data_IF_974822602801
#
_entry.id   IF_974822602801
#
_cell.length_a   1.000
_cell.length_b   1.000
_cell.length_c   1.000
_cell.angle_alpha   90.00
_cell.angle_beta   90.00
_cell.angle_gamma   90.00
#
_symmetry.space_group_name_H-M   'P 1'
#
loop_
_entity.id
_entity.type
_entity.pdbx_description
1 polymer ?
#
# COMPACT_ATOMS: atom_id res chain seq x y z
N UNK A 1 -20.72 13.95 20.04
CA UNK A 1 -21.43 13.21 19.35
C UNK A 1 -20.59 12.19 19.15
N UNK A 2 -20.58 10.99 18.92
CA UNK A 2 -19.89 9.53 18.91
C UNK A 2 -19.65 10.34 17.33
N UNK A 3 -18.35 9.63 16.91
CA UNK A 3 -17.72 9.85 15.78
C UNK A 3 -18.23 8.58 14.82
N UNK A 4 -18.35 8.94 13.55
CA UNK A 4 -19.56 7.65 12.79
C UNK A 4 -17.95 7.09 11.74
N UNK A 5 -16.86 8.12 11.47
CA UNK A 5 -15.68 7.74 10.59
C UNK A 5 -14.87 8.44 11.70
N UNK A 6 -12.84 7.50 11.58
CA UNK A 6 -12.27 7.80 12.29
C UNK A 6 -11.27 8.03 10.86
N UNK A 7 -10.61 9.19 10.77
CA UNK A 7 -9.48 9.25 9.47
C UNK A 7 -8.47 8.82 10.70
N UNK A 8 -7.13 7.80 10.17
CA UNK A 8 -6.15 7.37 11.59
C UNK A 8 -4.88 7.64 10.24
N UNK A 9 -3.76 8.62 10.99
CA UNK A 9 -2.79 9.35 10.29
C UNK A 9 -1.28 8.84 10.94
N UNK A 10 -0.78 7.93 10.52
CA UNK A 10 0.94 7.93 11.20
C UNK A 10 1.66 9.06 10.75
N UNK A 11 2.85 9.25 11.54
CA UNK A 11 3.56 10.67 11.24
C UNK A 11 4.97 9.73 12.16
N UNK A 12 5.44 10.46 11.50
CA UNK A 12 6.73 10.88 11.75
C UNK A 12 7.83 11.83 11.24
N UNK A 13 8.24 13.09 11.58
CA UNK A 13 9.42 14.15 11.61
C UNK A 13 8.51 14.77 10.09
N UNK A 14 6.86 15.35 10.29
CA UNK A 14 6.34 15.82 8.87
C UNK A 14 5.53 16.82 9.17
N UNK A 15 5.74 17.69 10.47
CA UNK A 15 4.84 18.23 11.11
C UNK A 15 4.53 19.20 9.93
N UNK A 16 5.19 19.91 9.02
CA UNK A 16 4.28 20.95 7.77
C UNK A 16 3.19 19.95 6.92
N UNK A 17 3.85 18.98 6.77
CA UNK A 17 2.44 18.26 5.58
C UNK A 17 1.74 17.59 6.36
N UNK A 18 1.60 17.30 7.61
CA UNK A 18 0.64 16.59 8.33
C UNK A 18 -0.43 17.77 9.11
N UNK A 19 0.14 19.34 8.84
CA UNK A 19 -0.68 20.21 9.13
C UNK A 19 -1.64 20.21 7.91
N UNK A 20 -1.00 20.15 6.86
CA UNK A 20 -2.11 20.11 5.36
C UNK A 20 -2.59 19.15 5.36
N UNK A 21 -2.45 17.65 5.92
CA UNK A 21 -3.08 16.93 6.01
C UNK A 21 -4.39 17.09 6.96
N UNK A 22 -4.34 17.57 8.24
CA UNK A 22 -5.27 17.66 8.80
C UNK A 22 -6.19 18.59 8.40
N UNK A 23 -5.55 19.90 8.11
CA UNK A 23 -6.52 21.10 7.61
C UNK A 23 -7.29 20.49 6.50
N UNK A 24 -7.45 19.51 5.32
CA UNK A 24 -7.89 18.91 4.28
C UNK A 24 -9.07 18.18 5.18
N UNK A 25 -8.77 17.12 6.81
CA UNK A 25 -10.24 16.62 7.48
C UNK A 25 -10.73 17.82 7.93
N UNK A 26 -10.27 19.04 8.30
CA UNK A 26 -10.96 19.74 9.25
C UNK A 26 -11.95 20.72 8.27
N UNK A 27 -11.48 20.64 6.91
CA UNK A 27 -12.18 21.33 5.68
C UNK A 27 -13.65 20.69 4.84
N UNK A 28 -13.62 19.29 5.87
CA UNK A 28 -14.76 18.29 5.52
C UNK A 28 -16.14 18.97 5.76
N UNK A 29 -17.09 18.21 4.56
CA UNK A 29 -18.63 18.71 5.10
C UNK A 29 -19.52 17.81 5.56
N UNK A 30 -18.82 16.45 6.61
CA UNK A 30 -19.13 16.07 6.93
C UNK A 30 -18.29 16.01 8.86
N UNK A 31 -19.13 16.07 10.02
CA UNK A 31 -18.96 16.72 10.85
C UNK A 31 -18.61 15.41 12.37
N UNK A 32 -19.56 14.59 11.78
CA UNK A 32 -19.65 13.10 12.95
C UNK A 32 -17.74 12.45 12.59
N UNK A 33 -16.86 12.98 12.45
CA UNK A 33 -15.33 12.48 12.19
C UNK A 33 -14.42 12.17 13.57
N UNK A 34 -14.25 12.09 14.06
CA UNK A 34 -12.69 11.65 14.83
C UNK A 34 -11.15 11.40 14.07
N UNK A 35 -10.19 12.52 14.04
CA UNK A 35 -8.92 12.47 13.43
C UNK A 35 -7.57 11.76 14.18
N UNK A 36 -7.48 10.82 14.39
CA UNK A 36 -6.45 10.08 14.90
C UNK A 36 -5.24 9.69 14.74
N UNK A 37 -4.47 10.99 14.84
CA UNK A 37 -2.71 11.13 15.12
C UNK A 37 -2.01 10.28 15.67
N UNK A 38 -0.97 9.20 15.16
CA UNK A 38 -0.43 8.47 15.90
C UNK A 38 1.16 8.87 15.22
N UNK A 39 1.89 9.38 16.20
CA UNK A 39 3.28 9.75 16.19
C UNK A 39 4.52 8.62 16.33
N UNK A 40 5.19 8.33 15.40
CA UNK A 40 5.83 7.22 15.17
C UNK A 40 7.34 7.75 16.36
N UNK A 41 7.19 8.37 16.59
CA UNK A 41 8.21 9.50 17.36
C UNK A 41 9.02 10.33 17.18
N UNK A 42 8.64 11.19 16.74
CA UNK A 42 9.17 13.02 16.14
C UNK A 42 9.26 13.50 16.81
N UNK A 43 10.94 15.31 16.48
CA UNK A 43 11.98 15.68 17.31
C UNK A 43 11.51 16.84 16.28
N UNK A 44 10.37 16.85 15.81
CA UNK A 44 10.31 18.34 14.67
C UNK A 44 9.33 19.38 15.59
N UNK A 45 8.89 19.19 16.32
CA UNK A 45 7.81 20.20 17.38
C UNK A 45 6.17 19.34 16.86
N UNK A 46 6.12 18.08 16.14
CA UNK A 46 4.82 17.71 15.89
C UNK A 46 4.03 17.12 17.43
N UNK A 47 4.80 16.94 18.59
CA UNK A 47 3.91 16.95 19.66
C UNK A 47 3.66 18.13 20.34
N UNK A 48 4.30 19.17 20.52
CA UNK A 48 3.66 20.45 20.77
C UNK A 48 2.69 21.23 19.77
N UNK A 49 2.47 21.03 18.54
CA UNK A 49 1.42 21.59 17.63
C UNK A 49 0.42 21.27 17.59
N UNK A 50 0.45 19.60 17.73
CA UNK A 50 -1.10 18.92 17.80
C UNK A 50 -1.41 18.50 18.97
N UNK A 51 -0.37 18.81 20.28
CA UNK A 51 -0.98 19.13 21.65
C UNK A 51 -1.90 20.16 21.73
N UNK A 52 -2.21 21.46 21.08
CA UNK A 52 -2.57 22.40 20.73
C UNK A 52 -3.88 22.61 20.27
N UNK A 53 -3.20 21.85 19.01
CA UNK A 53 -4.63 21.16 17.93
C UNK A 53 -6.28 20.80 18.72
N UNK A 54 -5.17 19.53 19.32
CA UNK A 54 -6.31 18.95 20.25
C UNK A 54 -7.34 19.33 21.08
N UNK A 55 -6.30 20.45 21.68
CA UNK A 55 -7.33 21.46 22.82
C UNK A 55 -8.19 22.13 22.22
N UNK A 56 -8.06 22.56 20.76
CA UNK A 56 -8.92 23.64 20.17
C UNK A 56 -10.02 22.87 19.68
N UNK A 57 -9.89 21.64 19.19
CA UNK A 57 -10.77 20.81 18.62
C UNK A 57 -10.92 19.48 19.21
N UNK A 58 -12.11 19.26 20.12
CA UNK A 58 -11.93 17.79 20.16
C UNK A 58 -11.84 16.15 19.72
N UNK A 59 -12.23 16.80 18.81
CA UNK A 59 -12.31 15.57 17.54
C UNK A 59 -10.76 15.10 16.88
N UNK A 60 -9.97 16.02 17.20
CA UNK A 60 -8.25 15.66 17.18
C UNK A 60 -7.85 14.76 18.38
N UNK A 61 -7.27 14.04 17.62
CA UNK A 61 -6.59 13.21 18.75
C UNK A 61 -5.15 12.87 18.70
N UNK A 62 -4.24 13.12 19.45
CA UNK A 62 -2.83 12.82 19.29
C UNK A 62 -2.38 12.33 20.08
N UNK A 63 -1.96 11.06 19.72
CA UNK A 63 -1.38 9.51 20.52
C UNK A 63 0.32 9.36 19.97
N UNK A 64 1.08 9.31 20.57
CA UNK A 64 2.52 9.01 20.67
C UNK A 64 2.88 7.32 20.75
N UNK A 65 3.46 6.90 19.78
CA UNK A 65 3.37 5.36 19.97
C UNK A 65 4.00 5.24 21.20
N UNK A 66 3.78 3.95 22.19
CA UNK A 66 4.30 3.56 23.07
C UNK A 66 4.42 2.41 23.17
N UNK A 67 4.52 1.59 21.89
CA UNK A 67 4.68 0.04 21.51
C UNK A 67 6.64 0.52 21.21
N UNK A 68 6.86 -1.23 21.64
CA UNK A 68 8.10 -1.61 21.58
C UNK A 68 8.69 -1.26 19.44
N UNK A 69 7.83 -1.81 18.73
CA UNK A 69 7.71 -1.49 17.37
C UNK A 69 7.48 -0.76 16.40
N UNK A 70 8.18 -0.31 15.81
CA UNK A 70 8.26 1.35 14.99
C UNK A 70 7.48 1.19 14.09
N UNK A 71 6.99 1.82 13.31
CA UNK A 71 6.63 1.98 11.73
C UNK A 71 5.09 2.40 11.96
N UNK A 72 4.45 2.64 10.20
CA UNK A 72 3.04 3.32 9.63
C UNK A 72 1.67 2.58 10.31
N UNK A 73 2.35 1.00 9.90
CA UNK A 73 1.32 -0.03 10.18
C UNK A 73 1.22 -0.10 11.87
N UNK A 74 1.95 0.17 12.81
CA UNK A 74 2.10 0.02 14.21
C UNK A 74 1.21 0.98 14.67
N UNK A 75 1.34 2.13 14.20
CA UNK A 75 0.90 3.55 14.35
C UNK A 75 -0.58 3.26 13.71
N UNK A 76 -0.98 2.69 12.36
CA UNK A 76 -2.55 2.84 12.28
C UNK A 76 -3.04 1.47 12.72
N UNK A 77 -2.37 0.74 13.68
CA UNK A 77 -2.65 -0.38 14.56
C UNK A 77 -3.75 0.31 15.40
N UNK A 78 -2.66 0.80 16.17
CA UNK A 78 -2.94 1.54 17.43
C UNK A 78 -4.42 2.38 17.20
N UNK A 79 -4.28 3.84 16.13
CA UNK A 79 -5.74 3.86 15.68
C UNK A 79 -6.62 3.23 15.48
N UNK A 80 -6.60 2.20 14.75
CA UNK A 80 -7.83 1.02 15.13
C UNK A 80 -8.40 0.55 16.32
N UNK A 81 -7.57 0.33 17.36
CA UNK A 81 -7.72 0.11 18.58
C UNK A 81 -8.19 1.50 19.26
N UNK A 82 -7.96 2.55 19.35
CA UNK A 82 -8.49 3.76 19.87
C UNK A 82 -9.63 4.13 19.65
N UNK A 83 -9.92 4.28 18.25
CA UNK A 83 -11.24 4.51 17.80
C UNK A 83 -12.30 3.74 18.50
N UNK A 84 -13.40 4.50 18.29
CA UNK A 84 -14.96 4.07 18.21
C UNK A 84 -15.70 3.97 17.16
N UNK A 85 -15.22 4.84 16.10
CA UNK A 85 -15.82 4.81 15.23
C UNK A 85 -16.65 3.37 14.17
N UNK A 86 -16.96 3.44 13.68
CA UNK A 86 -18.01 2.27 12.64
C UNK A 86 -17.04 2.30 11.52
N UNK A 87 -16.92 3.43 11.12
CA UNK A 87 -15.96 3.39 9.89
C UNK A 87 -14.43 4.05 9.95
N UNK A 88 -13.09 3.54 9.15
CA UNK A 88 -12.09 3.70 9.19
C UNK A 88 -11.47 3.70 7.77
N UNK A 89 -10.52 5.53 7.91
CA UNK A 89 -10.13 5.59 6.98
C UNK A 89 -8.29 5.95 6.95
N UNK A 90 -7.91 5.32 6.18
CA UNK A 90 -6.06 5.82 6.27
C UNK A 90 -5.95 6.66 5.45
N UNK A 91 -5.12 7.54 6.11
CA UNK A 91 -4.80 9.37 5.51
C UNK A 91 -3.30 9.18 6.20
N UNK A 92 -2.33 9.01 4.57
CA UNK A 92 -1.03 9.38 4.99
C UNK A 92 -0.80 10.50 5.28
N UNK A 93 0.34 11.45 5.91
CA UNK A 93 0.90 12.93 6.36
C UNK A 93 1.04 13.24 5.31
N UNK A 94 1.15 13.35 3.95
CA UNK A 94 1.43 14.29 3.02
C UNK A 94 0.10 14.17 2.24
N UNK A 95 -0.90 13.12 1.87
CA UNK A 95 -1.69 13.07 0.92
C UNK A 95 -3.16 14.45 1.72
N UNK A 96 -4.08 14.63 1.14
CA UNK A 96 -5.03 15.07 1.37
C UNK A 96 -6.83 14.68 0.71
N UNK A 97 -7.42 14.76 1.92
CA UNK A 97 -9.24 14.52 1.49
C UNK A 97 -9.69 15.85 0.41
N UNK A 98 -10.46 15.29 -0.30
CA UNK A 98 -11.42 16.60 -0.81
C UNK A 98 -12.60 17.01 0.12
N UNK A 99 -13.24 17.99 -0.18
CA UNK A 99 -13.96 18.04 0.96
C UNK A 99 -15.49 17.49 1.41
N UNK A 100 -15.82 17.09 0.22
CA UNK A 100 -16.77 15.89 0.49
C UNK A 100 -16.30 14.27 0.39
N UNK A 101 -15.25 14.13 0.92
CA UNK A 101 -14.47 12.70 0.79
C UNK A 101 -15.51 11.92 2.15
N UNK A 102 -15.29 12.26 3.16
CA UNK A 102 -15.75 11.80 4.42
C UNK A 102 -17.17 11.50 4.23
N UNK A 103 -18.25 12.64 3.81
CA UNK A 103 -19.83 12.87 3.52
C UNK A 103 -19.93 11.45 2.49
N UNK A 104 -19.32 11.55 1.34
CA UNK A 104 -19.56 10.70 0.22
C UNK A 104 -19.64 8.87 0.63
N UNK A 105 -18.50 8.77 1.42
CA UNK A 105 -17.60 7.56 1.39
C UNK A 105 -18.58 7.05 2.44
N UNK A 106 -18.93 7.76 3.66
CA UNK A 106 -20.11 7.48 5.07
C UNK A 106 -21.59 7.03 4.25
N UNK A 107 -22.05 7.68 3.37
CA UNK A 107 -23.30 7.76 3.31
C UNK A 107 -22.97 6.02 2.39
N UNK A 108 -21.70 5.90 1.54
CA UNK A 108 -22.14 4.74 0.75
C UNK A 108 -22.22 3.57 1.65
N UNK A 109 -21.26 3.66 2.61
CA UNK A 109 -21.36 2.41 3.55
C UNK A 109 -22.46 2.28 4.30
N UNK A 110 -23.49 3.21 4.77
CA UNK A 110 -24.48 3.31 5.30
C UNK A 110 -25.38 2.82 4.57
N UNK A 111 -25.71 3.13 3.48
CA UNK A 111 -26.93 2.85 2.59
C UNK A 111 -26.48 1.37 2.07
N UNK A 112 -25.21 0.97 2.49
CA UNK A 112 -24.68 -0.59 1.91
C UNK A 112 -23.98 -1.18 2.94
N UNK A 113 -25.25 -2.07 3.87
CA UNK A 113 -24.17 -3.04 5.52
C UNK A 113 -23.88 -3.96 4.86
N UNK A 114 -24.04 -4.62 3.67
CA UNK A 114 -23.24 -5.88 3.32
C UNK A 114 -21.78 -5.45 2.58
N UNK A 115 -21.36 -4.72 2.90
CA UNK A 115 -20.22 -3.64 1.77
C UNK A 115 -19.33 -4.23 3.34
N UNK A 116 -17.89 -4.55 3.28
CA UNK A 116 -16.94 -4.25 4.20
C UNK A 116 -15.93 -3.65 4.38
N UNK A 117 -15.81 -3.12 2.92
CA UNK A 117 -15.34 -1.67 2.00
C UNK A 117 -15.57 -1.05 1.07
N UNK A 118 -15.32 0.27 0.32
CA UNK A 118 -15.32 0.87 -0.64
C UNK A 118 -14.10 1.41 -0.65
N UNK A 119 -13.97 1.21 -2.42
CA UNK A 119 -12.50 2.50 -2.56
C UNK A 119 -12.98 3.53 -3.34
N UNK A 120 -12.18 4.49 -3.49
CA UNK A 120 -12.44 5.63 -4.28
C UNK A 120 -10.51 5.90 -5.20
N UNK A 121 -11.27 6.59 -6.16
CA UNK A 121 -9.90 7.08 -6.82
C UNK A 121 -9.03 8.20 -5.92
N UNK A 122 -7.66 8.32 -6.37
CA UNK A 122 -6.83 9.30 -5.94
C UNK A 122 -6.35 10.43 -6.88
N UNK A 123 -6.61 11.60 -7.22
CA UNK A 123 -6.08 12.76 -8.01
C UNK A 123 -3.93 12.46 -7.64
N UNK A 124 -3.47 13.03 -8.31
CA UNK A 124 -2.17 13.56 -7.99
C UNK A 124 -1.71 14.87 -8.07
N UNK A 125 -0.68 15.13 -7.33
CA UNK A 125 -0.21 16.58 -7.08
C UNK A 125 1.25 16.53 -6.62
N UNK A 126 1.82 17.37 -7.08
CA UNK A 126 3.44 17.52 -6.63
C UNK A 126 3.86 18.66 -5.21
N UNK A 127 2.62 20.20 -5.77
CA UNK A 127 2.94 21.17 -4.89
C UNK A 127 1.90 21.82 -4.62
N UNK A 128 0.67 21.64 -5.71
CA UNK A 128 -0.95 22.26 -5.13
C UNK A 128 -1.61 20.81 -5.92
N UNK A 129 -2.96 20.87 -5.36
CA UNK A 129 -3.95 19.75 -6.07
C UNK A 129 -4.05 20.79 -6.92
N UNK A 130 -4.63 19.81 -8.17
CA UNK A 130 -4.71 20.26 -9.62
C UNK A 130 -3.53 20.39 -10.48
N UNK A 131 -2.15 20.62 -9.87
CA UNK A 131 -1.28 20.98 -10.64
C UNK A 131 -0.83 19.42 -12.06
N UNK A 132 -1.04 18.24 -11.42
CA UNK A 132 -1.27 17.44 -12.38
C UNK A 132 -2.47 17.10 -12.88
N UNK A 133 -2.34 16.72 -13.53
CA UNK A 133 -4.12 15.83 -14.65
C UNK A 133 -3.44 14.40 -14.42
N UNK A 134 -3.44 14.11 -13.42
CA UNK A 134 -3.13 12.41 -13.72
C UNK A 134 -3.96 11.87 -12.46
N UNK A 135 -4.17 10.59 -12.46
CA UNK A 135 -4.58 9.83 -11.71
C UNK A 135 -3.80 8.87 -10.97
N UNK A 136 -3.59 8.21 -9.61
CA UNK A 136 -2.75 7.70 -9.40
C UNK A 136 -3.05 6.11 -9.55
N UNK A 137 -4.18 5.68 -10.16
CA UNK A 137 -4.93 4.53 -10.12
C UNK A 137 -5.66 3.70 -11.50
N UNK A 138 -5.52 3.76 -12.57
CA UNK A 138 -6.23 3.01 -13.37
C UNK A 138 -7.56 1.99 -13.00
N UNK A 139 -8.24 2.20 -13.02
CA UNK A 139 -9.79 1.25 -12.59
C UNK A 139 -9.80 0.39 -13.76
N UNK A 140 -8.96 -0.37 -14.36
CA UNK A 140 -8.75 -1.72 -15.24
C UNK A 140 -9.97 -2.70 -14.44
N UNK A 141 -10.89 -3.05 -15.53
CA UNK A 141 -11.48 -3.95 -14.90
C UNK A 141 -10.63 -5.21 -15.13
N UNK A 142 -11.49 -5.96 -13.89
CA UNK A 142 -10.17 -7.19 -13.61
C UNK A 142 -10.35 -8.26 -12.45
N UNK A 143 -9.81 -9.49 -12.37
CA UNK A 143 -9.52 -9.88 -11.03
C UNK A 143 -8.47 -8.67 -10.25
N UNK A 144 -9.26 -8.34 -8.82
CA UNK A 144 -8.10 -7.08 -8.53
C UNK A 144 -7.02 -8.00 -7.30
N UNK A 145 -7.56 -9.29 -6.99
CA UNK A 145 -6.81 -10.49 -6.40
C UNK A 145 -5.46 -10.47 -7.34
N UNK A 146 -5.81 -10.71 -8.48
CA UNK A 146 -5.08 -11.24 -9.67
C UNK A 146 -4.06 -10.25 -9.71
N UNK A 147 -4.25 -8.91 -9.62
CA UNK A 147 -4.01 -7.65 -10.15
C UNK A 147 -2.80 -7.41 -9.16
N UNK A 148 -2.99 -7.39 -7.74
CA UNK A 148 -2.15 -7.12 -6.66
C UNK A 148 -0.93 -8.20 -6.54
N UNK A 149 -1.63 -9.51 -6.93
CA UNK A 149 -0.46 -10.64 -7.05
C UNK A 149 0.48 -10.47 -7.95
N UNK A 150 0.21 -9.54 -9.42
CA UNK A 150 0.81 -9.12 -10.40
C UNK A 150 1.76 -7.98 -10.18
N UNK A 151 1.31 -7.41 -8.94
CA UNK A 151 2.30 -6.10 -8.41
C UNK A 151 1.57 -5.16 -8.95
N UNK A 152 0.69 -4.83 -9.35
CA UNK A 152 -0.39 -3.91 -9.71
C UNK A 152 -0.60 -3.07 -8.59
N UNK A 153 -0.37 -1.87 -8.24
CA UNK A 153 -1.06 -1.04 -6.95
C UNK A 153 -2.24 -0.64 -7.73
N UNK A 154 -3.72 -1.61 -7.30
CA UNK A 154 -4.85 -1.31 -7.39
C UNK A 154 -5.71 -0.19 -6.75
N UNK A 155 -5.31 -0.30 -5.49
CA UNK A 155 -5.61 0.83 -4.91
C UNK A 155 -4.68 1.39 -3.74
N UNK A 156 -4.18 2.13 -3.43
CA UNK A 156 -3.67 3.13 -2.02
C UNK A 156 -4.17 3.23 -0.73
N UNK A 157 -3.71 3.24 0.29
CA UNK A 157 -3.92 2.84 1.06
C UNK A 157 -5.00 3.78 2.37
N UNK A 158 -4.97 5.14 1.37
CA UNK A 158 -6.05 6.48 1.61
C UNK A 158 -7.51 6.46 0.32
N UNK A 159 -7.22 5.44 -0.46
CA UNK A 159 -8.60 4.78 -1.39
C UNK A 159 -9.57 4.39 -0.10
N UNK A 160 -9.68 3.34 0.28
CA UNK A 160 -10.28 2.57 0.97
C UNK A 160 -11.14 3.38 2.24
N UNK A 161 -12.47 3.19 2.07
CA UNK A 161 -13.64 3.22 3.69
C UNK A 161 -13.25 1.93 4.08
N UNK A 162 -13.07 1.35 5.12
CA UNK A 162 -12.80 0.28 5.85
C UNK A 162 -14.01 0.22 6.83
N UNK A 163 -15.38 -1.27 6.91
CA UNK A 163 -15.93 -1.01 8.17
C UNK A 163 -14.99 -1.67 9.39
N UNK A 164 -14.68 -1.00 10.58
CA UNK A 164 -14.15 -1.00 11.37
C UNK A 164 -14.36 -2.52 12.01
N UNK A 165 -15.36 -3.47 11.61
CA UNK A 165 -15.40 -5.19 12.48
C UNK A 165 -14.63 -5.73 11.14
N UNK A 166 -14.42 -5.25 9.80
CA UNK A 166 -14.11 -6.11 9.12
C UNK A 166 -12.41 -5.94 9.31
N UNK A 167 -11.78 -4.97 9.92
CA UNK A 167 -10.59 -5.13 9.68
C UNK A 167 -10.12 -5.49 11.11
N UNK A 168 -10.86 -5.82 11.69
CA UNK A 168 -10.75 -6.45 13.47
C UNK A 168 -10.59 -8.11 12.99
N UNK A 169 -11.49 -8.53 11.73
CA UNK A 169 -11.96 -9.64 11.36
C UNK A 169 -10.63 -10.38 10.95
N UNK A 170 -10.32 -9.63 9.88
CA UNK A 170 -9.19 -10.07 9.13
C UNK A 170 -7.70 -9.74 9.76
N UNK A 171 -7.78 -9.54 11.19
CA UNK A 171 -6.55 -9.34 12.00
C UNK A 171 -5.78 -7.89 11.81
N UNK A 172 -6.02 -6.81 10.94
CA UNK A 172 -5.54 -5.17 10.97
C UNK A 172 -4.24 -5.38 10.60
N UNK A 173 -3.74 -4.45 10.49
CA UNK A 173 -1.83 -4.69 9.55
C UNK A 173 -0.91 -5.77 10.71
N UNK A 174 -0.19 -6.66 9.59
CA UNK A 174 0.47 -7.16 10.33
C UNK A 174 2.26 -6.34 10.68
N UNK A 175 2.29 -5.53 12.03
CA UNK A 175 3.25 -5.25 12.88
C UNK A 175 4.56 -5.77 12.27
N UNK A 176 4.44 -6.69 12.43
CA UNK A 176 6.20 -7.38 11.53
C UNK A 176 7.19 -7.01 10.08
N UNK A 177 5.81 -6.54 9.39
CA UNK A 177 6.36 -6.25 7.81
C UNK A 177 6.98 -4.83 8.10
N UNK A 178 8.37 -4.83 7.28
CA UNK A 178 8.60 -3.17 7.33
C UNK A 178 8.30 -2.55 6.06
N UNK A 179 7.83 -3.30 5.14
CA UNK A 179 7.31 -2.62 3.82
C UNK A 179 6.02 -3.52 2.92
N UNK A 180 5.52 -2.90 2.49
CA UNK A 180 4.08 -3.81 1.39
C UNK A 180 3.29 -4.09 3.10
N UNK A 181 3.19 -3.55 3.74
CA UNK A 181 2.64 -3.64 4.58
C UNK A 181 0.64 -3.54 4.61
N UNK A 182 0.31 -2.50 3.70
CA UNK A 182 -1.09 -1.98 3.09
C UNK A 182 -1.24 -3.19 1.51
N UNK A 183 -0.41 -3.62 1.41
CA UNK A 183 -0.42 -4.67 0.34
C UNK A 183 -0.73 -5.84 0.33
N UNK A 184 -0.44 -6.27 1.90
CA UNK A 184 -0.70 -7.49 2.28
C UNK A 184 -1.78 -7.44 3.10
N UNK A 185 -2.24 -6.57 3.54
CA UNK A 185 -3.61 -6.07 4.15
C UNK A 185 -4.87 -6.53 3.32
N UNK A 186 -4.40 -5.61 1.97
CA UNK A 186 -5.42 -5.85 1.02
C UNK A 186 -5.65 -7.19 -0.17
N UNK A 187 -4.36 -7.86 0.14
CA UNK A 187 -4.41 -9.33 -0.28
C UNK A 187 -5.01 -9.75 0.42
N UNK A 188 -4.94 -9.87 2.08
CA UNK A 188 -5.70 -10.74 2.81
C UNK A 188 -7.21 -10.28 3.00
N UNK A 189 -7.44 -9.40 2.80
CA UNK A 189 -8.86 -9.02 2.32
C UNK A 189 -9.88 -9.21 1.52
N UNK A 190 -8.92 -9.20 -0.02
CA UNK A 190 -9.33 -10.34 -0.74
C UNK A 190 -9.69 -11.63 -0.78
N UNK A 191 -8.69 -12.32 -0.18
CA UNK A 191 -8.28 -14.18 0.04
C UNK A 191 -9.29 -14.11 1.30
N UNK A 192 -10.20 -12.86 2.39
CA UNK A 192 -11.14 -13.24 2.94
C UNK A 192 -12.22 -13.47 1.79
N UNK A 193 -12.60 -13.22 0.67
CA UNK A 193 -13.78 -12.69 -0.05
C UNK A 193 -14.24 -11.71 0.62
N UNK A 194 -14.00 -10.36 1.20
CA UNK A 194 -14.44 -9.28 1.21
C UNK A 194 -15.31 -8.90 0.06
N UNK A 195 -16.60 -8.09 0.93
CA UNK A 195 -17.53 -7.41 -0.03
C UNK A 195 -17.20 -6.23 -0.35
N UNK A 196 -17.03 -5.62 -1.51
CA UNK A 196 -16.41 -4.23 -2.02
C UNK A 196 -16.74 -3.82 -3.15
N UNK A 197 -17.00 -2.13 -3.68
CA UNK A 197 -17.31 -1.49 -4.94
C UNK A 197 -15.73 -0.57 -4.38
N UNK A 198 -15.32 -0.73 -6.22
CA UNK A 198 -14.52 0.55 -6.32
C UNK A 198 -15.51 1.40 -7.45
N UNK A 199 -15.32 2.78 -7.16
CA UNK A 199 -16.01 4.34 -7.83
C UNK A 199 -15.53 4.81 -8.18
N UNK A 200 -15.36 5.42 -9.09
CA UNK A 200 -14.44 5.99 -10.21
C UNK A 200 -13.79 6.87 -9.80
N UNK A 201 -14.72 7.96 -8.63
CA UNK A 201 -14.78 9.14 -8.73
C UNK A 201 -13.68 9.54 -7.64
N UNK A 202 -13.25 10.89 -7.56
CA UNK A 202 -11.48 10.57 -7.35
C UNK A 202 -12.16 12.24 -5.95
N UNK A 203 -11.75 11.39 -4.80
CA UNK A 203 -12.00 12.44 -3.41
C UNK A 203 -11.02 12.20 -2.43
N UNK A 204 -9.57 12.09 -2.77
CA UNK A 204 -8.49 12.49 -2.59
C UNK A 204 -7.28 12.29 -3.35
N UNK A 205 -6.51 13.11 -2.77
CA UNK A 205 -5.24 13.69 -3.64
C UNK A 205 -3.93 12.90 -2.97
N UNK A 206 -3.03 12.49 -3.43
CA UNK A 206 -1.85 12.06 -3.30
C UNK A 206 -0.41 12.68 -3.76
N UNK A 207 0.32 13.13 -2.62
CA UNK A 207 1.44 13.74 -2.69
C UNK A 207 2.36 13.30 -3.70
N UNK A 208 2.92 13.27 -5.03
CA UNK A 208 4.13 13.08 -5.63
C UNK A 208 5.59 13.58 -5.48
N UNK A 209 6.12 13.30 -4.83
CA UNK A 209 7.99 14.25 -4.48
C UNK A 209 8.41 12.31 -4.13
N UNK A 210 9.70 12.82 -5.19
CA UNK A 210 10.83 12.29 -4.91
C UNK A 210 11.64 12.10 -3.39
N UNK A 211 10.89 11.35 -3.10
CA UNK A 211 11.98 11.95 -1.50
C UNK A 211 12.67 10.01 -1.42
N UNK A 212 14.02 10.37 -1.04
CA UNK A 212 14.56 9.17 -1.12
C UNK A 212 14.63 7.96 0.63
N UNK A 213 13.58 8.62 1.53
CA UNK A 213 13.12 8.37 2.88
C UNK A 213 11.69 7.98 2.46
N UNK A 214 11.33 7.81 1.20
CA UNK A 214 9.78 7.34 1.24
C UNK A 214 10.06 5.33 1.35
N UNK A 215 8.56 4.41 1.77
CA UNK A 215 9.64 2.82 1.79
C UNK A 215 9.09 3.23 0.55
N UNK A 216 8.88 3.23 -0.50
CA UNK A 216 8.72 2.98 -1.74
C UNK A 216 10.07 2.76 -2.52
N UNK A 217 11.01 4.11 -2.45
CA UNK A 217 12.25 4.06 -2.71
C UNK A 217 13.14 3.31 -1.92
N UNK A 218 13.43 2.78 -0.92
CA UNK A 218 13.93 1.77 0.34
C UNK A 218 13.47 0.83 -0.09
N UNK A 219 12.56 0.07 -1.10
CA UNK A 219 12.06 -1.20 -1.17
C UNK A 219 13.20 -1.58 -2.38
N UNK A 220 13.56 -1.07 -3.28
CA UNK A 220 14.44 -1.48 -4.36
C UNK A 220 15.61 -1.42 -4.16
N UNK A 221 16.08 -0.69 -2.97
CA UNK A 221 17.73 -0.41 -2.27
C UNK A 221 18.22 -1.02 -1.02
N UNK A 222 17.42 -1.04 -0.24
CA UNK A 222 17.78 -1.41 1.14
C UNK A 222 17.57 -2.36 1.52
N UNK A 223 18.71 -3.32 1.66
CA UNK A 223 18.63 -5.00 1.68
C UNK A 223 17.72 -5.63 2.89
N UNK A 224 17.13 -4.89 4.19
CA UNK A 224 16.13 -5.35 5.17
C UNK A 224 14.97 -4.76 4.38
N UNK A 225 14.68 -4.22 3.41
CA UNK A 225 13.31 -3.62 2.87
C UNK A 225 13.14 -4.25 1.73
N UNK A 226 14.34 -5.33 0.91
CA UNK A 226 13.88 -6.33 0.02
C UNK A 226 14.29 -7.75 0.59
N UNK A 227 14.48 -7.78 2.07
CA UNK A 227 14.12 -9.16 2.78
C UNK A 227 12.84 -8.96 3.26
N UNK A 228 12.19 -7.81 3.41
CA UNK A 228 11.21 -7.89 3.93
C UNK A 228 10.08 -8.15 3.33
N UNK A 229 10.35 -8.03 1.89
CA UNK A 229 9.43 -8.00 0.33
C UNK A 229 9.31 -9.70 0.35
N UNK A 230 10.87 -10.25 0.44
CA UNK A 230 10.54 -11.96 0.31
C UNK A 230 9.78 -12.56 1.44
N UNK A 231 9.60 -12.37 2.50
CA UNK A 231 8.78 -12.32 3.66
C UNK A 231 7.81 -12.08 3.22
N UNK A 232 6.85 -11.20 2.84
CA UNK A 232 5.88 -10.98 2.39
C UNK A 232 5.40 -11.96 1.31
N UNK A 233 6.02 -11.94 -0.13
CA UNK A 233 6.13 -12.85 -0.79
C UNK A 233 5.72 -14.47 -0.17
N UNK A 234 6.28 -14.83 0.48
CA UNK A 234 5.98 -15.89 1.46
C UNK A 234 4.48 -16.04 2.07
N UNK A 235 4.03 -14.82 2.61
CA UNK A 235 3.27 -14.84 3.46
C UNK A 235 1.67 -14.74 2.26
N UNK A 236 1.44 -13.78 1.26
CA UNK A 236 0.61 -14.14 0.53
C UNK A 236 0.38 -14.90 -0.27
N UNK A 237 1.97 -15.72 -0.36
CA UNK A 237 1.77 -17.35 -1.47
C UNK A 237 0.91 -18.44 -0.15
N UNK A 238 0.96 -18.22 1.40
CA UNK A 238 0.38 -18.90 2.25
C UNK A 238 -0.99 -18.60 1.98
N UNK A 239 -1.72 -17.17 2.28
CA UNK A 239 -2.67 -16.39 2.26
C UNK A 239 -3.71 -17.41 0.95
N UNK A 240 -3.20 -17.11 -0.12
CA UNK A 240 -4.06 -17.14 -1.04
C UNK A 240 -4.25 -18.66 -1.37
N UNK A 241 -3.64 -19.47 -1.06
CA UNK A 241 -3.10 -21.09 -1.26
C UNK A 241 -4.30 -21.64 0.33
N UNK A 242 -4.06 -20.77 1.65
CA UNK A 242 -4.92 -21.73 2.65
C UNK A 242 -6.58 -20.88 2.13
N UNK A 243 -7.22 -19.74 1.58
CA UNK A 243 -8.33 -19.72 0.94
C UNK A 243 -8.74 -19.89 -0.04
N UNK A 244 -8.21 -21.32 -0.60
CA UNK A 244 -8.39 -21.84 -1.64
C UNK A 244 -8.86 -21.70 -2.72
N UNK A 245 -8.06 -19.96 -3.31
CA UNK A 245 -7.84 -19.22 -3.86
C UNK A 245 -6.72 -19.50 -5.41
N UNK A 246 -5.89 -19.93 -4.74
CA UNK A 246 -4.94 -20.46 -5.98
C UNK A 246 -5.10 -20.72 -7.15
N UNK A 247 -4.91 -20.04 -8.37
CA UNK A 247 -5.38 -20.38 -9.26
C UNK A 247 -4.06 -20.51 -10.08
N UNK A 248 -3.17 -21.32 -11.59
CA UNK A 248 -2.41 -21.21 -12.23
C UNK A 248 -2.00 -20.02 -12.55
N UNK A 249 -3.46 -18.66 -13.13
CA UNK A 249 -2.61 -17.42 -13.37
C UNK A 249 -2.17 -16.99 -12.07
N UNK A 250 -2.55 -16.83 -10.72
CA UNK A 250 -2.38 -15.96 -9.86
C UNK A 250 -1.20 -17.00 -8.80
N UNK A 251 -0.51 -17.95 -9.28
CA UNK A 251 0.66 -18.66 -8.84
C UNK A 251 1.78 -18.00 -9.65
N UNK A 252 1.55 -17.65 -11.35
CA UNK A 252 2.30 -16.83 -12.21
C UNK A 252 2.53 -15.81 -11.52
N UNK A 253 1.56 -15.13 -11.08
CA UNK A 253 1.63 -13.70 -10.47
C UNK A 253 2.29 -13.78 -9.12
N UNK A 254 2.53 -14.61 -8.26
CA UNK A 254 3.38 -14.82 -7.13
C UNK A 254 4.73 -14.86 -7.44
N UNK A 255 4.97 -16.25 -8.12
CA UNK A 255 6.59 -16.04 -9.28
C UNK A 255 6.99 -15.38 -9.65
N UNK A 256 6.18 -13.64 -10.59
CA UNK A 256 6.80 -13.17 -10.75
C UNK A 256 6.99 -11.93 -9.75
N UNK A 257 6.41 -11.83 -8.12
CA UNK A 257 6.89 -11.32 -7.30
C UNK A 257 8.39 -12.01 -6.77
N UNK A 258 8.48 -13.38 -6.42
CA UNK A 258 9.47 -13.69 -6.61
C UNK A 258 10.99 -13.35 -7.53
N UNK A 259 10.74 -13.59 -8.66
CA UNK A 259 11.60 -12.89 -9.76
C UNK A 259 12.08 -11.35 -9.25
N UNK A 260 10.77 -10.61 -9.13
CA UNK A 260 11.07 -9.19 -8.51
C UNK A 260 12.33 -8.72 -7.67
N UNK A 261 11.92 -9.36 -6.52
CA UNK A 261 12.68 -9.79 -5.41
C UNK A 261 14.30 -10.09 -5.53
N UNK A 262 14.35 -10.79 -6.20
CA UNK A 262 15.48 -11.66 -6.73
C UNK A 262 16.25 -10.94 -7.81
N UNK A 263 15.61 -9.94 -8.58
CA UNK A 263 15.99 -8.71 -9.41
C UNK A 263 16.80 -7.30 -8.97
N UNK A 264 16.13 -7.39 -7.12
CA UNK A 264 16.45 -6.32 -6.37
C UNK A 264 17.78 -6.89 -5.88
N UNK A 265 18.01 -8.02 -5.41
CA UNK A 265 19.40 -8.81 -5.02
C UNK A 265 20.68 -8.94 -6.04
N UNK A 266 20.18 -8.28 -7.16
CA UNK A 266 20.86 -8.33 -8.92
C UNK A 266 21.32 -7.32 -8.60
N UNK A 267 20.80 -6.54 -8.91
CA UNK A 267 20.89 -4.65 -8.42
C UNK A 267 21.90 -4.39 -7.45
N UNK A 268 21.67 -5.06 -6.21
CA UNK A 268 22.42 -4.67 -5.14
C UNK A 268 23.82 -6.00 -4.78
N UNK A 269 24.16 -5.92 -6.07
CA UNK A 269 25.39 -6.82 -6.60
C UNK A 269 25.65 -8.30 -5.49
N UNK A 270 23.94 -9.08 -5.39
CA UNK A 270 24.30 -9.93 -4.55
C UNK A 270 23.65 -11.23 -5.27
N UNK A 271 24.23 -11.52 -6.86
CA UNK A 271 23.66 -12.89 -7.15
C UNK A 271 23.33 -14.05 -6.75
N UNK A 272 24.12 -14.61 -5.93
CA UNK A 272 24.25 -15.87 -5.09
C UNK A 272 22.79 -15.84 -4.06
N UNK A 273 22.35 -14.63 -3.78
CA UNK A 273 21.32 -14.19 -3.05
C UNK A 273 20.04 -14.30 -3.85
N UNK A 274 20.41 -13.86 -4.89
CA UNK A 274 18.92 -13.73 -5.81
C UNK A 274 18.70 -15.17 -6.44
N UNK A 275 19.61 -16.05 -6.62
CA UNK A 275 19.36 -16.88 -6.90
C UNK A 275 18.59 -18.29 -5.94
N UNK A 276 19.21 -17.55 -5.00
CA UNK A 276 18.19 -18.48 -4.09
C UNK A 276 17.20 -17.66 -3.47
N UNK A 277 16.76 -16.88 -3.75
CA UNK A 277 15.21 -16.38 -3.67
C UNK A 277 14.35 -16.89 -4.33
N UNK A 278 14.90 -17.04 -6.09
CA UNK A 278 14.31 -17.37 -6.57
C UNK A 278 14.14 -18.80 -6.88
N UNK A 279 15.10 -19.57 -6.52
CA UNK A 279 14.49 -21.43 -6.22
C UNK A 279 13.88 -21.44 -5.06
N UNK A 280 13.75 -20.32 -3.78
CA UNK A 280 12.90 -21.10 -3.30
C UNK A 280 11.61 -20.57 -3.14
N UNK A 281 11.70 -19.68 -3.91
CA UNK A 281 9.92 -19.04 -5.03
C UNK A 281 9.48 -20.32 -5.57
N UNK A 282 10.20 -20.83 -6.44
CA UNK A 282 9.71 -21.73 -7.10
C UNK A 282 9.43 -22.81 -6.88
N UNK A 283 10.65 -23.48 -5.88
CA UNK A 283 9.99 -24.78 -4.72
C UNK A 283 8.67 -24.64 -4.26
N UNK A 284 8.46 -23.70 -3.24
CA UNK A 284 7.54 -23.37 -2.64
C UNK A 284 6.18 -23.47 -3.16
N UNK A 285 6.17 -22.64 -4.98
CA UNK A 285 5.03 -22.96 -5.75
C UNK A 285 5.03 -24.00 -6.55
N UNK A 286 6.11 -24.79 -6.35
CA UNK A 286 6.08 -25.89 -7.37
C UNK A 286 6.29 -25.27 -9.13
N UNK A 287 7.08 -24.39 -9.29
CA UNK A 287 7.29 -23.91 -10.75
C UNK A 287 7.72 -24.67 -11.62
N UNK A 288 7.07 -25.10 -12.70
CA UNK A 288 7.69 -25.84 -14.24
C UNK A 288 8.68 -25.41 -14.36
N UNK A 289 9.60 -26.69 -14.39
CA UNK A 289 11.54 -26.54 -15.04
C UNK A 289 11.73 -25.93 -15.55
N UNK A 290 11.19 -25.66 -16.90
CA UNK A 290 11.44 -24.51 -17.77
C UNK A 290 11.18 -23.13 -17.14
N UNK A 291 10.32 -22.96 -16.45
CA UNK A 291 10.39 -21.36 -15.91
C UNK A 291 11.60 -20.79 -14.65
N UNK A 292 11.62 -22.28 -14.11
CA UNK A 292 13.11 -22.12 -13.08
C UNK A 292 14.09 -21.78 -13.85
N UNK A 293 14.34 -22.39 -14.83
CA UNK A 293 16.01 -22.41 -15.72
C UNK A 293 15.83 -21.12 -16.24
N UNK A 294 14.47 -20.42 -17.22
CA UNK A 294 14.48 -19.22 -18.07
C UNK A 294 14.76 -17.94 -16.75
N UNK A 295 14.08 -17.91 -15.55
CA UNK A 295 14.47 -16.87 -14.75
C UNK A 295 15.79 -17.57 -14.22
N UNK A 296 16.64 -18.11 -14.04
CA UNK A 296 18.23 -18.62 -13.67
C UNK A 296 19.06 -17.58 -14.84
N UNK A 297 18.47 -17.84 -16.03
CA UNK A 297 18.94 -17.22 -17.38
C UNK A 297 18.40 -15.65 -17.15
N UNK A 298 17.95 -15.22 -16.88
CA UNK A 298 17.06 -13.88 -16.99
C UNK A 298 18.11 -13.38 -15.52
N UNK A 299 18.26 -13.47 -14.51
CA UNK A 299 19.18 -12.95 -13.52
C UNK A 299 20.29 -12.97 -13.68
N UNK A 300 20.92 -14.01 -14.49
CA UNK A 300 22.40 -13.69 -15.11
C UNK A 300 22.12 -12.71 -16.53
N UNK A 301 21.70 -12.78 -17.26
CA UNK A 301 20.99 -11.32 -18.31
C UNK A 301 21.20 -10.10 -17.67
N UNK A 302 20.13 -9.81 -16.24
CA UNK A 302 20.24 -8.65 -15.30
C UNK A 302 21.50 -8.26 -15.11
N UNK A 303 22.30 -8.85 -14.61
CA UNK A 303 23.70 -8.99 -13.94
C UNK A 303 24.79 -8.36 -14.78
N UNK A 304 24.27 -8.99 -16.30
CA UNK A 304 25.27 -8.10 -17.12
C UNK A 304 24.96 -6.89 -17.74
N UNK A 305 23.58 -6.51 -17.64
CA UNK A 305 23.20 -5.02 -17.82
C UNK A 305 23.18 -4.38 -17.01
N UNK A 306 23.89 -4.70 -15.87
CA UNK A 306 24.28 -3.35 -14.81
C UNK A 306 25.27 -2.87 -15.12
N UNK A 307 26.65 -3.55 -16.09
CA UNK A 307 27.14 -2.77 -16.14
C UNK A 307 27.97 -2.22 -17.68
N UNK A 308 26.74 -2.45 -18.53
CA UNK A 308 26.72 -1.97 -19.97
C UNK A 308 25.47 -2.43 -20.61
N UNK A 309 24.61 -1.24 -21.10
CA UNK A 309 23.51 -1.25 -22.33
C UNK A 309 22.51 -2.20 -21.88
N UNK A 310 21.11 -1.08 -22.31
CA UNK A 310 19.90 -1.61 -22.65
C UNK A 310 19.88 -2.72 -23.41
N UNK A 311 20.25 -3.50 -23.84
CA UNK A 311 20.03 -4.94 -24.94
C UNK A 311 19.36 -5.91 -23.57
N UNK A 312 20.44 -6.43 -22.32
CA UNK A 312 20.20 -7.19 -21.54
C UNK A 312 18.90 -6.47 -20.73
N UNK A 313 18.77 -5.57 -20.51
CA UNK A 313 17.50 -5.09 -19.77
C UNK A 313 16.32 -5.18 -20.55
N UNK A 314 16.36 -4.52 -22.00
CA UNK A 314 15.18 -5.36 -22.82
C UNK A 314 14.65 -6.72 -22.70
N UNK A 315 15.69 -7.47 -22.92
CA UNK A 315 15.61 -9.25 -22.91
C UNK A 315 14.88 -9.12 -21.76
N UNK A 316 15.45 -9.15 -20.67
CA UNK A 316 14.63 -9.29 -19.30
C UNK A 316 13.08 -8.78 -19.28
N UNK A 317 12.94 -7.46 -19.53
CA UNK A 317 11.48 -6.98 -19.62
C UNK A 317 10.65 -7.92 -20.28
N UNK A 318 11.42 -7.90 -21.77
CA UNK A 318 10.50 -8.78 -23.13
C UNK A 318 10.12 -10.46 -22.43
N UNK A 319 10.90 -10.92 -21.58
CA UNK A 319 10.92 -12.36 -20.88
C UNK A 319 9.79 -12.06 -19.35
N UNK A 320 9.76 -10.98 -18.68
CA UNK A 320 8.71 -10.44 -18.12
C UNK A 320 7.53 -10.56 -18.49
N UNK A 321 6.88 -9.86 -19.54
CA UNK A 321 5.95 -9.60 -20.57
C UNK A 321 5.16 -11.17 -20.55
N UNK A 322 6.09 -11.85 -21.44
CA UNK A 322 6.00 -12.91 -22.07
C UNK A 322 5.58 -14.09 -21.19
N UNK A 323 6.50 -14.31 -20.01
CA UNK A 323 6.04 -14.92 -18.43
C UNK A 323 4.69 -14.16 -17.67
N UNK A 324 4.07 -13.22 -18.45
CA UNK A 324 3.17 -12.77 -17.59
C UNK A 324 3.36 -12.66 -16.05
N UNK A 325 4.83 -12.05 -16.13
CA UNK A 325 4.84 -11.94 -14.35
C UNK A 325 4.41 -10.53 -13.84
N UNK A 326 4.41 -9.46 -15.16
CA UNK A 326 4.29 -8.39 -14.52
C UNK A 326 3.91 -7.63 -15.98
N UNK A 327 2.71 -6.58 -15.97
CA UNK A 327 2.06 -5.81 -16.37
C UNK A 327 2.90 -4.54 -15.63
N UNK A 328 4.23 -3.93 -16.51
CA UNK A 328 3.99 -2.29 -15.84
C UNK A 328 2.96 -1.51 -15.77
N UNK A 329 2.73 -1.24 -14.14
CA UNK A 329 1.60 -0.23 -13.69
C UNK A 329 2.19 1.25 -14.58
N UNK A 330 1.41 1.20 -15.42
CA UNK A 330 1.52 2.94 -15.95
C UNK A 330 1.23 3.83 -14.76
N UNK A 331 1.58 3.94 -13.63
CA UNK A 331 1.50 4.54 -11.73
C UNK A 331 0.76 5.89 -11.87
N UNK A 332 0.81 6.46 -13.45
CA UNK A 332 0.45 7.57 -13.64
C UNK A 332 -0.71 7.41 -14.99
N UNK A 333 -2.16 7.34 -15.01
CA UNK A 333 -2.44 7.66 -16.40
C UNK A 333 -2.97 9.46 -15.99
N UNK A 334 -3.08 9.50 -17.57
CA UNK A 334 -3.82 11.33 -17.94
C UNK A 334 -5.11 11.34 -17.52
N UNK A 335 -5.77 12.32 -16.51
CA UNK A 335 -7.08 12.43 -16.61
C UNK A 335 -7.74 13.00 -18.42
N UNK A 336 -8.25 12.23 -18.82
CA UNK A 336 -9.52 12.81 -19.71
C UNK A 336 -10.05 13.80 -19.63
#
# INVERSE_FOLDING_TARGET
MNPLVAVITPTKNRLKLLCEALDSVQRQSFDAWEHIIVDDGSDDGTAEEFARRAENDPRIRYLQRTAERSGANVCRNIGIRESGAEFIIFLDSDDLLRPQCLERRVEIMQRNSSLDFSVFRAGVFVNSVGDLTRLFHPQNPGDDLQRFLAHECVWEISGPIWRRSFLKQIGCFDETLLSMQDWEMHVRALSARAKYVCFPDVDHDIRWQEDATKTSVRHYKDPAYIEAAEKVQAKLFATVTSSGLLTWSRQRALLGLSFGAAECWVRSRRLGRAIRVWNQGCGQQHAPLHLQIAGLLMLCAARLSAREDGFCSRLVNKWKGWARFRQEPSLLEQAE
#
